data_IF_458175713701
#
_entry.id   IF_458175713701
#
_cell.length_a   1.000
_cell.length_b   1.000
_cell.length_c   1.000
_cell.angle_alpha   90.00
_cell.angle_beta   90.00
_cell.angle_gamma   90.00
#
_symmetry.space_group_name_H-M   'P 1'
#
loop_
_entity.id
_entity.type
_entity.pdbx_description
1 polymer ?
#
# COMPACT_ATOMS: atom_id res chain seq x y z
N UNK A 1 0.61 -21.16 -7.79
CA UNK A 1 -0.76 -22.17 -7.78
C UNK A 1 -0.43 -22.81 -9.57
N UNK A 2 -0.64 -23.96 -8.96
CA UNK A 2 -0.54 -24.97 -9.71
C UNK A 2 -1.43 -25.73 -10.89
N UNK A 3 -2.70 -24.81 -10.72
CA UNK A 3 -3.35 -24.75 -12.13
C UNK A 3 -3.25 -24.32 -13.17
N UNK A 4 -2.23 -23.31 -13.08
CA UNK A 4 -1.36 -22.43 -14.19
C UNK A 4 -0.12 -22.70 -14.12
N UNK A 5 0.72 -23.63 -13.35
CA UNK A 5 2.10 -24.16 -13.46
C UNK A 5 3.07 -22.81 -12.87
N UNK A 6 2.41 -22.09 -11.86
CA UNK A 6 3.27 -21.29 -11.66
C UNK A 6 3.69 -21.69 -10.07
N UNK A 7 4.68 -20.98 -9.91
CA UNK A 7 5.41 -20.93 -8.31
C UNK A 7 4.81 -19.69 -8.08
N UNK A 8 4.77 -19.64 -5.87
CA UNK A 8 5.35 -18.37 -5.31
C UNK A 8 6.65 -18.18 -5.07
N UNK A 9 6.81 -16.89 -5.64
CA UNK A 9 8.02 -16.69 -5.40
C UNK A 9 8.10 -15.50 -4.65
N UNK A 10 8.62 -15.20 -3.38
CA UNK A 10 8.40 -13.96 -2.90
C UNK A 10 9.96 -13.40 -2.24
N UNK A 11 10.73 -12.76 -2.89
CA UNK A 11 11.86 -11.77 -2.29
C UNK A 11 11.65 -11.07 -0.68
N UNK A 12 12.26 -10.82 -0.11
CA UNK A 12 12.13 -10.14 0.74
C UNK A 12 12.79 -9.27 0.75
N UNK A 13 11.92 -8.01 0.58
CA UNK A 13 12.51 -6.64 0.28
C UNK A 13 12.27 -5.53 1.20
N UNK A 14 13.12 -4.25 1.82
CA UNK A 14 12.44 -3.63 2.16
C UNK A 14 12.24 -2.23 1.28
N UNK A 15 11.13 -2.02 1.15
CA UNK A 15 9.91 -1.08 -0.05
C UNK A 15 10.41 0.22 0.61
N UNK A 16 10.41 0.52 1.74
CA UNK A 16 11.02 1.86 2.48
C UNK A 16 12.51 2.55 1.82
N UNK A 17 13.39 1.66 1.67
CA UNK A 17 14.57 1.78 0.69
C UNK A 17 14.59 1.88 -0.85
N UNK A 18 15.54 2.75 -1.27
CA UNK A 18 15.78 2.89 -2.61
C UNK A 18 16.27 1.86 -3.55
N UNK A 19 17.09 1.15 -2.87
CA UNK A 19 17.74 -0.17 -3.45
C UNK A 19 16.84 -1.30 -3.71
N UNK A 20 16.28 -1.53 -2.55
CA UNK A 20 15.54 -2.44 -2.20
C UNK A 20 13.84 -2.57 -3.35
N UNK A 21 13.71 -1.29 -3.96
CA UNK A 21 12.86 -1.15 -4.84
C UNK A 21 13.43 -1.17 -6.47
N UNK A 22 14.61 -0.77 -6.45
CA UNK A 22 15.52 -1.09 -7.99
C UNK A 22 15.61 -2.89 -7.82
N UNK A 23 16.14 -3.20 -6.84
CA UNK A 23 15.86 -4.60 -6.47
C UNK A 23 14.85 -5.46 -7.21
N UNK A 24 13.70 -4.92 -6.40
CA UNK A 24 12.35 -5.52 -7.17
C UNK A 24 12.23 -5.29 -8.33
N UNK A 25 12.54 -4.07 -9.02
CA UNK A 25 12.28 -3.92 -10.43
C UNK A 25 13.16 -4.98 -11.39
N UNK A 26 14.50 -4.74 -11.24
CA UNK A 26 15.60 -5.91 -11.75
C UNK A 26 14.70 -7.51 -11.57
N UNK A 27 14.38 -7.76 -10.66
CA UNK A 27 13.71 -9.26 -10.43
C UNK A 27 12.66 -9.06 -11.04
N UNK A 28 11.95 -8.34 -11.52
CA UNK A 28 10.54 -8.47 -11.91
C UNK A 28 11.21 -8.25 -13.46
N UNK A 29 11.88 -7.91 -13.89
CA UNK A 29 12.70 -7.26 -15.37
C UNK A 29 13.17 -8.72 -15.91
N UNK A 30 14.20 -9.49 -15.11
CA UNK A 30 14.93 -10.83 -15.27
C UNK A 30 13.45 -12.04 -15.23
N UNK A 31 12.71 -11.68 -14.65
CA UNK A 31 11.46 -12.99 -14.67
C UNK A 31 11.07 -12.84 -15.52
N UNK A 32 10.51 -11.65 -16.25
CA UNK A 32 9.59 -11.31 -17.37
C UNK A 32 10.86 -11.86 -18.92
N UNK A 33 11.77 -11.57 -18.60
CA UNK A 33 12.63 -12.09 -19.89
C UNK A 33 12.48 -13.45 -19.73
N UNK A 34 12.95 -14.44 -18.65
CA UNK A 34 12.68 -15.76 -18.63
C UNK A 34 11.23 -16.06 -18.99
N UNK A 35 10.13 -15.33 -18.63
CA UNK A 35 8.63 -15.66 -19.19
C UNK A 35 8.50 -15.92 -20.60
N UNK A 36 9.36 -14.69 -21.38
CA UNK A 36 9.22 -14.30 -22.72
C UNK A 36 9.78 -15.84 -23.37
N UNK A 37 11.39 -15.96 -22.92
CA UNK A 37 12.09 -17.12 -23.43
C UNK A 37 11.31 -18.62 -23.34
N UNK A 38 10.53 -18.80 -22.37
CA UNK A 38 9.79 -20.18 -22.59
C UNK A 38 8.33 -19.95 -22.48
N UNK A 39 7.83 -18.95 -23.32
CA UNK A 39 6.65 -18.83 -24.07
C UNK A 39 5.80 -18.66 -22.77
N UNK A 40 5.83 -18.10 -21.63
CA UNK A 40 4.81 -18.29 -20.65
C UNK A 40 4.17 -16.80 -20.26
N UNK A 41 3.15 -16.71 -19.01
CA UNK A 41 2.67 -15.23 -18.84
C UNK A 41 3.41 -14.61 -17.53
N UNK A 42 3.39 -13.25 -18.02
CA UNK A 42 3.69 -12.87 -16.47
C UNK A 42 2.50 -12.75 -15.30
N UNK A 43 1.26 -12.80 -15.41
CA UNK A 43 0.13 -12.95 -14.48
C UNK A 43 -0.62 -14.33 -15.30
N UNK A 44 -0.72 -14.94 -14.12
CA UNK A 44 -0.92 -16.28 -13.87
C UNK A 44 -2.74 -15.98 -14.15
N UNK A 45 -3.12 -15.69 -13.02
CA UNK A 45 -4.66 -15.15 -12.01
C UNK A 45 -4.70 -14.45 -11.58
N UNK A 46 -3.78 -13.79 -11.02
CA UNK A 46 -4.09 -12.32 -10.50
C UNK A 46 -4.36 -11.18 -10.92
N UNK A 47 -4.24 -11.44 -12.23
CA UNK A 47 -4.35 -10.33 -13.36
C UNK A 47 -3.16 -8.88 -13.45
N UNK A 48 -2.99 -7.89 -14.38
CA UNK A 48 -2.08 -7.29 -14.01
C UNK A 48 -2.21 -6.51 -13.00
N UNK A 49 -3.42 -5.59 -13.50
CA UNK A 49 -3.90 -4.75 -12.43
C UNK A 49 -2.84 -3.59 -13.00
N UNK A 50 -2.09 -2.89 -11.78
CA UNK A 50 -1.35 -1.42 -11.61
C UNK A 50 -0.02 -1.80 -12.16
N UNK A 51 0.42 -2.68 -11.14
CA UNK A 51 2.00 -3.69 -11.28
C UNK A 51 2.85 -4.46 -12.72
N UNK A 52 1.84 -4.55 -13.41
CA UNK A 52 2.12 -5.24 -14.18
C UNK A 52 1.92 -5.18 -15.51
N UNK A 53 0.83 -4.29 -15.45
CA UNK A 53 0.24 -3.33 -17.26
C UNK A 53 1.34 -2.53 -17.92
N UNK A 54 2.57 -2.06 -17.09
CA UNK A 54 3.93 -1.35 -18.23
C UNK A 54 4.39 -2.68 -18.99
N UNK A 55 4.20 -3.50 -18.84
CA UNK A 55 4.96 -5.26 -19.51
C UNK A 55 4.07 -5.24 -20.82
N UNK A 56 3.15 -5.32 -20.32
CA UNK A 56 2.13 -5.65 -21.45
C UNK A 56 2.29 -5.23 -23.37
N UNK A 57 2.80 -4.13 -23.24
CA UNK A 57 3.14 -4.09 -25.02
C UNK A 57 4.40 -5.19 -25.18
N UNK A 58 5.24 -4.89 -24.34
CA UNK A 58 6.09 -6.30 -24.92
C UNK A 58 5.82 -7.70 -24.64
N UNK A 59 4.37 -8.05 -23.54
CA UNK A 59 4.06 -9.35 -24.08
C UNK A 59 3.53 -9.49 -24.69
N UNK A 60 2.46 -8.87 -25.43
CA UNK A 60 1.65 -8.96 -26.74
C UNK A 60 1.48 -8.28 -27.47
N UNK A 61 2.88 -7.23 -27.93
CA UNK A 61 2.92 -6.53 -28.91
C UNK A 61 2.46 -5.31 -28.50
N UNK A 62 2.67 -4.27 -30.20
CA UNK A 62 2.13 -3.08 -29.88
C UNK A 62 0.65 -2.94 -30.28
N UNK A 63 0.19 -3.86 -30.99
CA UNK A 63 -0.85 -3.75 -31.47
C UNK A 63 -2.28 -4.05 -30.36
N UNK A 64 -2.23 -4.90 -29.09
CA UNK A 64 -3.10 -5.33 -28.45
C UNK A 64 -3.38 -4.09 -27.65
N UNK A 65 -2.34 -3.65 -26.85
CA UNK A 65 -2.50 -2.31 -25.90
C UNK A 65 -3.43 -1.24 -26.31
N UNK A 66 -2.72 -0.92 -28.11
CA UNK A 66 -3.64 -0.03 -28.77
C UNK A 66 -5.42 -0.54 -28.69
N UNK A 67 -5.60 -1.73 -28.76
CA UNK A 67 -6.72 -2.51 -29.12
C UNK A 67 -7.46 -2.17 -27.38
N UNK A 68 -6.81 -2.40 -26.44
CA UNK A 68 -7.55 -2.51 -25.01
C UNK A 68 -7.74 -0.65 -24.76
N UNK A 69 -6.80 0.26 -25.15
CA UNK A 69 -7.52 1.50 -25.07
C UNK A 69 -8.45 1.86 -25.78
N UNK A 70 -8.66 1.47 -26.92
CA UNK A 70 -9.83 1.54 -27.90
C UNK A 70 -11.31 0.90 -26.82
N UNK A 71 -10.79 -0.32 -26.10
CA UNK A 71 -12.41 -0.64 -25.55
C UNK A 71 -12.43 0.16 -24.49
N UNK A 72 -11.61 0.58 -23.82
CA UNK A 72 -11.71 1.46 -22.55
C UNK A 72 -12.19 2.83 -22.75
N UNK A 73 -12.19 3.67 -23.43
CA UNK A 73 -12.25 4.64 -24.65
C UNK A 73 -13.60 4.54 -24.81
N UNK A 74 -14.37 3.28 -25.20
CA UNK A 74 -15.57 2.95 -26.04
C UNK A 74 -16.50 2.76 -24.82
N UNK A 75 -16.24 2.37 -23.50
CA UNK A 75 -16.86 2.27 -22.62
C UNK A 75 -16.87 3.14 -21.62
N UNK A 76 -15.48 3.93 -21.80
CA UNK A 76 -15.00 4.80 -20.47
C UNK A 76 -14.84 5.98 -21.46
N UNK A 77 -15.53 6.89 -21.68
CA UNK A 77 -14.71 7.63 -22.94
C UNK A 77 -13.88 9.43 -21.39
N UNK A 78 -14.50 8.91 -20.39
CA UNK A 78 -14.10 9.70 -19.63
C UNK A 78 -13.25 9.58 -18.34
N UNK A 79 -12.38 8.32 -18.53
CA UNK A 79 -11.86 7.60 -17.78
C UNK A 79 -11.89 7.55 -16.22
N UNK A 80 -12.98 7.55 -15.83
CA UNK A 80 -13.57 8.08 -14.62
C UNK A 80 -13.32 6.41 -13.86
N UNK A 81 -13.55 5.13 -14.44
CA UNK A 81 -13.44 3.71 -13.82
C UNK A 81 -12.16 3.67 -13.87
N UNK A 82 -11.30 3.15 -12.76
CA UNK A 82 -10.32 2.33 -12.31
C UNK A 82 -9.12 2.56 -13.20
N UNK A 83 -8.57 4.69 -13.46
CA UNK A 83 -7.78 5.17 -14.40
C UNK A 83 -6.48 4.52 -13.84
N UNK A 84 -5.28 4.34 -14.90
CA UNK A 84 -3.84 4.17 -14.54
C UNK A 84 -4.20 2.15 -14.37
N UNK A 85 -4.83 1.56 -15.02
CA UNK A 85 -4.89 -0.23 -14.68
C UNK A 85 -5.04 -0.92 -15.98
N UNK A 86 -4.79 -1.49 -16.50
CA UNK A 86 -4.22 -2.32 -18.12
C UNK A 86 -3.46 -1.39 -18.74
N UNK A 87 -4.16 -0.52 -18.82
CA UNK A 87 -3.92 0.85 -19.92
C UNK A 87 -2.92 1.73 -19.00
N UNK A 88 -2.33 2.12 -19.78
CA UNK A 88 -1.84 3.76 -19.03
C UNK A 88 -1.51 3.97 -17.39
N UNK A 89 -0.96 2.57 -17.46
CA UNK A 89 -0.06 2.34 -16.00
C UNK A 89 1.06 2.83 -15.70
N UNK A 90 1.06 3.79 -14.58
CA UNK A 90 2.30 4.01 -14.05
C UNK A 90 3.69 2.60 -13.84
N UNK A 91 4.92 2.80 -13.72
CA UNK A 91 5.90 1.93 -13.47
C UNK A 91 5.72 1.03 -11.88
N UNK A 92 6.04 0.35 -11.84
CA UNK A 92 5.92 -0.64 -11.17
C UNK A 92 6.53 -0.26 -9.63
N UNK A 93 7.99 0.44 -9.62
CA UNK A 93 8.75 1.07 -9.25
C UNK A 93 8.45 2.41 -8.75
N UNK A 94 7.30 3.62 -9.50
CA UNK A 94 6.48 4.89 -8.74
C UNK A 94 6.85 4.50 -7.35
N UNK A 95 7.73 5.34 -6.66
CA UNK A 95 7.40 5.25 -5.19
C UNK A 95 6.83 6.51 -4.73
N UNK A 96 6.20 7.16 -5.37
CA UNK A 96 5.33 8.10 -4.87
C UNK A 96 3.95 7.63 -4.68
N UNK A 97 3.77 6.16 -5.21
CA UNK A 97 2.92 5.56 -5.36
C UNK A 97 2.76 4.42 -4.04
N UNK A 98 3.70 4.31 -3.10
CA UNK A 98 3.86 3.16 -2.52
C UNK A 98 3.81 4.10 -0.94
N UNK A 99 3.00 3.40 0.31
CA UNK A 99 2.87 3.40 1.23
C UNK A 99 4.02 3.72 1.89
N UNK A 100 5.38 3.81 1.55
CA UNK A 100 6.13 4.47 2.11
C UNK A 100 6.71 5.12 0.59
N UNK A 101 6.34 6.79 0.51
CA UNK A 101 6.44 7.66 -0.61
C UNK A 101 8.07 7.91 0.02
N UNK A 102 8.78 8.53 -1.22
CA UNK A 102 10.68 8.67 -1.08
C UNK A 102 10.71 9.66 0.04
N UNK A 103 9.43 10.49 0.76
CA UNK A 103 9.31 11.33 2.32
C UNK A 103 9.65 10.42 3.40
N UNK A 104 9.31 9.54 3.46
CA UNK A 104 9.64 8.21 4.52
C UNK A 104 11.02 8.55 5.50
N UNK A 105 10.21 8.58 6.37
CA UNK A 105 11.76 8.67 7.23
C UNK A 105 11.92 8.00 8.90
N UNK A 106 12.61 7.48 8.81
CA UNK A 106 13.28 6.88 10.24
C UNK A 106 13.35 8.11 11.47
N UNK A 107 12.38 8.58 12.18
CA UNK A 107 12.63 9.77 13.42
C UNK A 107 12.87 9.32 14.92
N UNK A 108 13.80 9.37 15.81
CA UNK A 108 14.00 8.67 17.01
C UNK A 108 13.20 10.12 17.81
N UNK A 109 12.02 9.46 17.91
CA UNK A 109 11.45 10.37 19.26
C UNK A 109 11.07 9.65 20.49
N UNK A 110 11.79 10.84 21.63
CA UNK A 110 11.89 10.84 22.80
C UNK A 110 10.41 10.12 23.49
N UNK A 111 9.99 9.15 23.75
CA UNK A 111 8.39 9.02 24.06
C UNK A 111 9.08 8.63 26.01
N UNK A 112 7.85 8.83 26.52
CA UNK A 112 7.98 9.13 27.81
C UNK A 112 7.36 7.25 28.46
N UNK A 113 6.88 6.35 27.35
CA UNK A 113 6.61 4.50 27.41
C UNK A 113 7.83 4.72 26.69
N UNK A 114 8.37 3.23 27.65
CA UNK A 114 9.28 2.32 26.47
C UNK A 114 8.50 1.60 25.64
N UNK A 115 9.04 1.55 24.08
CA UNK A 115 8.90 1.12 23.18
C UNK A 115 9.58 0.24 22.68
N UNK A 116 10.42 -0.26 23.26
CA UNK A 116 11.69 -0.69 22.96
C UNK A 116 11.76 -2.26 22.78
N UNK A 117 10.67 -2.94 22.61
CA UNK A 117 10.08 -4.27 22.40
C UNK A 117 9.56 -4.15 21.20
N UNK A 118 9.35 -3.49 20.42
CA UNK A 118 8.90 -3.08 19.36
C UNK A 118 9.93 -2.85 18.16
N UNK A 119 10.32 -4.43 17.16
CA UNK A 119 11.27 -4.49 16.58
C UNK A 119 10.78 -4.08 15.07
N UNK A 120 11.64 -3.55 14.22
CA UNK A 120 11.26 -3.11 13.21
C UNK A 120 11.97 -1.70 12.39
N UNK A 121 11.83 -1.69 11.41
CA UNK A 121 12.99 -1.15 10.48
C UNK A 121 13.63 0.37 11.16
N UNK A 122 11.89 0.73 11.67
CA UNK A 122 12.07 2.11 12.47
C UNK A 122 12.78 1.89 14.25
N UNK A 123 11.70 0.96 14.62
CA UNK A 123 12.09 0.65 15.93
C UNK A 123 10.73 1.34 16.94
N UNK A 124 10.58 1.25 18.18
CA UNK A 124 10.24 2.34 19.07
C UNK A 124 9.08 2.50 18.57
N UNK A 125 8.24 3.53 18.54
CA UNK A 125 6.40 4.08 18.89
C UNK A 125 6.06 4.36 17.60
N UNK A 126 7.37 4.84 16.25
CA UNK A 126 7.37 4.43 15.02
C UNK A 126 7.14 2.89 14.26
N UNK A 127 7.92 1.93 14.66
CA UNK A 127 7.58 0.74 14.62
C UNK A 127 6.48 0.20 15.14
N UNK A 128 6.09 0.51 15.82
CA UNK A 128 4.67 -0.05 16.27
C UNK A 128 3.31 0.74 15.63
N UNK A 129 3.98 1.59 15.57
CA UNK A 129 2.68 2.45 14.53
C UNK A 129 2.29 1.71 13.19
N UNK A 130 3.45 1.19 12.62
CA UNK A 130 4.00 0.64 11.63
C UNK A 130 3.51 -1.06 11.09
N UNK A 131 3.13 -1.62 12.21
CA UNK A 131 2.85 -2.69 12.18
C UNK A 131 1.56 -3.14 11.99
N UNK A 132 0.67 -1.92 11.52
CA UNK A 132 -1.17 -1.98 10.80
C UNK A 132 -0.95 -2.73 8.97
N UNK A 133 -0.65 -3.82 8.77
CA UNK A 133 -1.12 -4.36 7.72
C UNK A 133 -2.15 -3.78 7.00
N UNK A 134 -2.75 -2.49 7.15
CA UNK A 134 -4.02 -2.59 6.47
C UNK A 134 -5.10 -3.47 5.96
N UNK A 135 -5.02 -4.97 6.99
CA UNK A 135 -5.93 -5.80 6.42
C UNK A 135 -7.68 -5.42 6.89
N UNK A 136 -7.88 -4.19 7.42
CA UNK A 136 -8.91 -4.10 7.54
C UNK A 136 -9.82 -4.56 8.69
N UNK A 137 -9.40 -5.73 9.46
CA UNK A 137 -9.63 -6.23 10.62
C UNK A 137 -10.64 -5.45 11.77
N UNK A 138 -10.35 -4.07 12.13
CA UNK A 138 -10.84 -3.13 12.47
C UNK A 138 -12.30 -2.77 12.33
N UNK A 139 -12.06 -2.83 11.25
CA UNK A 139 -13.82 -2.50 10.66
C UNK A 139 -14.70 -3.26 10.30
N UNK A 140 -14.63 -4.64 11.14
CA UNK A 140 -15.19 -5.63 10.80
C UNK A 140 -16.59 -4.99 12.11
N UNK A 141 -17.77 -5.40 11.62
CA UNK A 141 -19.23 -5.27 11.93
C UNK A 141 -19.83 -6.22 12.37
N UNK A 142 -19.17 -7.46 12.39
CA UNK A 142 -20.09 -8.81 12.46
C UNK A 142 -19.05 -9.31 13.44
N UNK A 143 -18.95 -10.75 14.11
CA UNK A 143 -17.62 -11.54 14.92
C UNK A 143 -16.96 -11.39 15.56
N UNK A 144 -17.54 -10.05 17.05
CA UNK A 144 -16.62 -9.62 17.34
C UNK A 144 -16.25 -8.21 17.67
N UNK A 145 -15.67 -7.66 17.96
CA UNK A 145 -15.27 -5.82 18.35
C UNK A 145 -13.91 -5.88 18.76
N UNK A 146 -13.41 -5.11 17.91
CA UNK A 146 -11.68 -4.88 17.44
C UNK A 146 -11.77 -3.25 17.55
N UNK A 147 -12.80 -3.09 17.16
CA UNK A 147 -13.37 -1.25 17.29
C UNK A 147 -13.96 -0.51 17.55
N UNK A 148 -14.57 -0.43 18.23
CA UNK A 148 -15.43 -0.13 19.07
C UNK A 148 -16.35 1.73 18.67
N UNK A 149 -14.84 2.67 18.40
CA UNK A 149 -15.38 3.75 17.68
C UNK A 149 -15.90 3.45 16.42
N UNK A 150 -15.39 2.64 15.47
CA UNK A 150 -15.28 2.65 14.06
C UNK A 150 -16.79 1.79 13.43
N UNK A 151 -17.53 0.97 15.04
CA UNK A 151 -18.38 0.07 14.59
C UNK A 151 -19.54 1.49 15.01
N UNK A 152 -19.59 2.44 15.73
CA UNK A 152 -20.46 3.78 16.62
C UNK A 152 -20.38 4.28 14.91
N UNK A 153 -19.32 4.90 14.62
CA UNK A 153 -19.54 6.05 13.58
C UNK A 153 -18.98 5.85 12.50
N UNK A 154 -19.00 4.49 11.51
CA UNK A 154 -18.48 4.04 10.36
C UNK A 154 -17.32 5.24 9.67
N UNK A 155 -16.62 5.76 10.85
CA UNK A 155 -15.91 7.00 9.83
C UNK A 155 -14.29 6.18 10.39
N UNK A 156 -13.68 5.91 8.68
CA UNK A 156 -12.05 5.61 9.01
C UNK A 156 -11.24 6.00 10.21
N UNK A 157 -11.12 6.99 10.31
CA UNK A 157 -10.41 8.37 11.33
C UNK A 157 -10.43 7.69 12.41
N UNK A 158 -12.13 7.07 12.81
CA UNK A 158 -11.89 6.98 14.67
C UNK A 158 -11.53 5.40 14.44
N UNK A 159 -10.76 4.54 13.31
CA UNK A 159 -10.52 2.89 13.49
C UNK A 159 -9.25 2.72 13.70
N UNK A 160 -9.06 1.75 14.45
CA UNK A 160 -7.42 1.69 15.16
C UNK A 160 -6.44 1.62 13.54
N UNK A 161 -7.27 1.61 12.21
CA UNK A 161 -5.96 1.37 11.28
C UNK A 161 -6.05 2.72 10.89
N UNK A 162 -7.11 3.78 10.90
CA UNK A 162 -6.92 5.03 10.44
C UNK A 162 -5.74 5.86 11.36
N UNK A 163 -6.02 5.69 12.76
CA UNK A 163 -4.92 6.24 13.44
C UNK A 163 -4.06 5.94 13.28
N UNK A 164 -3.61 4.54 13.14
CA UNK A 164 -2.30 4.26 13.15
C UNK A 164 -1.89 4.71 12.07
N UNK A 165 -2.20 5.03 10.61
CA UNK A 165 -1.46 5.50 9.36
C UNK A 165 -1.42 7.18 9.74
N UNK A 166 -2.54 7.84 10.43
CA UNK A 166 -2.16 8.91 10.83
C UNK A 166 -0.67 9.36 11.32
N UNK A 167 -0.55 8.47 12.71
CA UNK A 167 0.66 8.21 13.01
C UNK A 167 2.02 8.04 12.87
N UNK A 168 1.35 7.05 11.55
CA UNK A 168 2.38 6.52 10.55
C UNK A 168 3.29 7.43 9.40
N UNK A 169 2.58 8.12 9.05
CA UNK A 169 2.43 9.45 8.13
C UNK A 169 3.11 10.56 8.83
N UNK A 170 2.47 11.02 10.05
CA UNK A 170 2.80 11.93 11.14
C UNK A 170 4.52 11.68 11.64
N UNK A 171 4.63 10.56 12.21
CA UNK A 171 5.95 10.19 12.54
C UNK A 171 6.96 9.80 11.52
N UNK A 172 6.49 9.33 10.28
CA UNK A 172 7.98 9.08 9.24
C UNK A 172 8.03 10.66 8.19
N UNK A 173 7.26 11.80 8.88
CA UNK A 173 7.61 13.51 8.10
C UNK A 173 6.84 12.77 7.00
N UNK A 174 6.11 12.04 6.09
CA UNK A 174 4.83 12.28 4.94
C UNK A 174 4.12 13.50 5.22
N UNK A 175 3.19 13.76 5.82
CA UNK A 175 2.44 14.52 6.18
C UNK A 175 3.30 16.69 6.31
N UNK A 176 4.92 16.24 6.53
CA UNK A 176 5.40 17.64 6.89
C UNK A 176 5.88 17.71 8.11
N UNK A 177 6.45 18.50 8.23
CA UNK A 177 6.99 18.93 9.66
C UNK A 177 6.29 19.58 11.02
N UNK A 178 5.25 19.98 10.51
CA UNK A 178 3.69 20.40 11.57
C UNK A 178 2.63 19.30 11.37
N UNK A 179 2.83 18.03 11.30
CA UNK A 179 1.91 17.48 11.17
C UNK A 179 2.09 16.72 12.77
N UNK A 180 2.36 16.99 13.73
CA UNK A 180 2.51 16.41 14.82
C UNK A 180 1.81 17.16 15.85
N UNK A 181 1.77 18.30 15.69
CA UNK A 181 1.32 19.95 15.99
C UNK A 181 -0.14 20.28 15.42
N UNK A 182 -0.67 19.37 14.64
CA UNK A 182 -2.08 19.51 13.83
C UNK A 182 -2.70 19.17 14.35
N UNK A 183 -4.63 20.33 14.10
CA UNK A 183 -5.92 20.02 14.67
C UNK A 183 -5.98 18.52 14.28
N UNK A 184 -5.94 17.77 12.87
CA UNK A 184 -6.21 16.63 12.79
C UNK A 184 -5.29 15.73 13.17
N UNK A 185 -4.03 15.80 13.66
CA UNK A 185 -3.11 15.23 14.45
C UNK A 185 -3.86 14.79 16.46
N UNK A 186 -4.09 15.75 16.54
CA UNK A 186 -4.81 16.13 18.16
C UNK A 186 -6.17 15.24 17.88
N UNK A 187 -7.09 15.70 17.24
CA UNK A 187 -8.26 14.64 16.80
C UNK A 187 -7.89 13.07 16.69
N UNK A 188 -6.69 12.62 16.21
CA UNK A 188 -6.20 11.44 15.94
C UNK A 188 -5.57 10.81 17.37
N UNK A 189 -5.34 11.45 18.09
CA UNK A 189 -4.57 11.03 19.63
C UNK A 189 -5.36 11.00 20.78
N UNK A 190 -6.95 12.05 20.57
CA UNK A 190 -7.43 12.00 21.47
C UNK A 190 -8.74 11.21 21.24
N UNK A 191 -8.46 10.66 22.40
CA UNK A 191 -9.91 9.80 22.02
C UNK A 191 -11.28 10.13 22.38
N UNK A 192 -11.81 11.87 22.18
CA UNK A 192 -12.45 11.96 22.63
C UNK A 192 -14.33 11.77 21.59
N UNK A 193 -13.70 11.49 20.28
CA UNK A 193 -14.43 11.16 19.30
C UNK A 193 -14.81 9.59 19.28
N UNK A 194 -14.07 8.91 20.36
CA UNK A 194 -14.07 7.59 20.60
C UNK A 194 -15.38 7.25 21.83
N UNK A 195 -16.82 6.88 21.79
CA UNK A 195 -17.51 6.50 23.19
C UNK A 195 -16.84 5.75 24.02
N UNK A 196 -16.47 6.49 25.20
CA UNK A 196 -16.15 5.53 26.41
C UNK A 196 -17.01 5.20 26.83
N UNK A 197 -17.03 3.77 27.40
CA UNK A 197 -17.53 3.43 28.14
C UNK A 197 -17.54 3.85 29.67
N UNK A 198 -16.85 5.12 29.96
CA UNK A 198 -17.25 5.77 30.84
C UNK A 198 -17.08 7.03 30.96
N UNK A 199 -18.25 7.32 29.83
CA UNK A 199 -18.84 8.79 29.42
C UNK A 199 -20.46 8.58 29.44
#
# INVERSE_FOLDING_TARGET
HASVGCLHVRPVLDMKIADDVEVMRNIAEEAFALLQKYGGSHSGEHGDGIVRSEFNETMFGPVMPQLFRQVKAAFDPHGLFNPGKIIDAPKMDSRELFRFSPGYKVNDFPTQLDWSAWPGGAGGLQGAVEMCNNNGACRKLEGGVMCPSYRATRNEGDSVRGRANSLRLALSGQLGPDALVSDEMADTCLLYTSPSPRD
#
